data_IF_466615855867
#
_entry.id   IF_466615855867
#
_cell.length_a   1.000
_cell.length_b   1.000
_cell.length_c   1.000
_cell.angle_alpha   90.00
_cell.angle_beta   90.00
_cell.angle_gamma   90.00
#
_symmetry.space_group_name_H-M   'P 1'
#
loop_
_entity.id
_entity.type
_entity.pdbx_description
1 polymer ?
#
# COMPACT_ATOMS: atom_id res chain seq x y z
N UNK A 1 6.47 17.75 -9.96
CA UNK A 1 7.70 18.67 -9.09
C UNK A 1 6.61 19.22 -7.95
N UNK A 2 6.35 18.92 -6.80
CA UNK A 2 5.68 19.09 -5.82
C UNK A 2 6.14 20.28 -5.30
N UNK A 3 5.12 21.79 -4.96
CA UNK A 3 4.92 22.92 -4.90
C UNK A 3 5.06 22.91 -3.45
N UNK A 4 5.39 23.48 -2.18
CA UNK A 4 4.49 23.24 -0.85
C UNK A 4 3.45 24.11 -0.99
N UNK A 5 2.48 23.71 0.50
CA UNK A 5 1.14 24.22 0.34
C UNK A 5 1.23 25.77 -0.16
N UNK A 6 2.07 26.63 1.23
CA UNK A 6 2.01 27.52 1.59
C UNK A 6 2.57 28.85 0.16
N UNK A 7 3.37 28.03 -0.49
CA UNK A 7 3.96 28.51 -1.78
C UNK A 7 2.48 28.86 -2.87
N UNK A 8 1.80 27.72 -3.03
CA UNK A 8 0.61 27.81 -3.54
C UNK A 8 -0.51 28.88 -3.63
N UNK A 9 -0.81 28.66 -2.46
CA UNK A 9 -1.64 30.02 -1.80
C UNK A 9 -0.97 31.29 -1.80
N UNK A 10 0.39 31.46 -1.88
CA UNK A 10 1.10 32.74 -2.05
C UNK A 10 0.81 33.07 -3.37
N UNK A 11 0.75 32.35 -4.28
CA UNK A 11 0.94 32.43 -5.68
C UNK A 11 -0.47 32.94 -6.40
N UNK A 12 -1.08 32.03 -6.20
CA UNK A 12 -2.81 32.18 -5.88
C UNK A 12 -3.38 33.76 -5.49
N UNK A 13 -3.06 34.04 -4.20
CA UNK A 13 -3.09 35.45 -3.51
C UNK A 13 -2.69 37.05 -4.19
N UNK A 14 -1.32 36.22 -4.56
CA UNK A 14 -0.43 37.77 -5.58
C UNK A 14 -1.64 37.63 -6.84
N UNK A 15 -2.06 36.67 -7.34
CA UNK A 15 -2.57 36.82 -8.87
C UNK A 15 -4.04 37.74 -8.45
N UNK A 16 -4.83 37.37 -7.33
CA UNK A 16 -5.62 37.75 -7.09
C UNK A 16 -6.01 39.46 -6.62
N UNK A 17 -4.42 39.60 -5.68
CA UNK A 17 -4.19 40.92 -5.37
C UNK A 17 -3.92 41.55 -6.47
N UNK A 18 -2.98 41.23 -7.53
CA UNK A 18 -2.90 42.09 -8.65
C UNK A 18 -3.97 42.04 -10.18
N UNK A 19 -4.92 41.08 -9.96
CA UNK A 19 -5.87 40.61 -11.05
C UNK A 19 -4.87 40.47 -12.09
N UNK A 20 -4.00 39.52 -11.74
CA UNK A 20 -3.28 38.70 -13.29
C UNK A 20 -3.89 37.67 -13.74
N UNK A 21 -3.50 37.51 -15.29
CA UNK A 21 -3.77 36.53 -15.92
C UNK A 21 -3.12 35.56 -15.38
N UNK A 22 -3.47 33.88 -15.46
CA UNK A 22 -2.63 32.55 -15.61
C UNK A 22 -1.19 32.69 -16.40
N UNK A 23 -1.27 33.43 -17.35
CA UNK A 23 -0.36 33.55 -18.39
C UNK A 23 1.18 34.48 -17.85
N UNK A 24 0.70 35.55 -17.62
CA UNK A 24 1.33 36.83 -16.31
C UNK A 24 2.11 35.87 -15.17
N UNK A 25 1.12 35.62 -14.24
CA UNK A 25 1.22 34.48 -12.78
C UNK A 25 2.46 33.52 -13.27
N UNK A 26 2.40 32.70 -14.52
CA UNK A 26 2.84 31.96 -14.59
C UNK A 26 5.03 32.22 -15.09
N UNK A 27 4.65 33.96 -15.75
CA UNK A 27 6.27 34.22 -16.15
C UNK A 27 6.71 34.60 -15.07
N UNK A 28 6.04 35.36 -14.09
CA UNK A 28 6.47 36.35 -13.01
C UNK A 28 7.27 35.00 -11.97
N UNK A 29 6.34 34.07 -11.97
CA UNK A 29 7.11 33.12 -11.06
C UNK A 29 7.70 32.24 -11.35
N UNK A 30 7.82 31.78 -12.73
CA UNK A 30 8.85 30.75 -13.44
C UNK A 30 7.23 29.31 -13.46
N UNK A 31 6.50 29.23 -13.47
CA UNK A 31 5.57 28.10 -13.09
C UNK A 31 4.85 27.82 -13.82
N UNK A 32 4.94 26.78 -14.54
CA UNK A 32 3.91 26.29 -15.71
C UNK A 32 2.60 26.26 -15.64
N UNK A 33 2.07 26.89 -16.63
CA UNK A 33 0.63 27.57 -16.52
C UNK A 33 -0.56 26.31 -16.37
N UNK A 34 -0.11 25.03 -16.37
CA UNK A 34 -0.62 23.84 -16.04
C UNK A 34 -0.89 23.78 -14.72
N UNK A 35 0.12 24.16 -14.06
CA UNK A 35 0.17 24.23 -12.57
C UNK A 35 -0.43 25.26 -11.81
N UNK A 36 -0.35 26.08 -12.29
CA UNK A 36 -1.49 27.01 -11.70
C UNK A 36 -2.84 26.92 -12.07
N UNK A 37 -3.00 26.15 -13.05
CA UNK A 37 -4.49 25.78 -13.31
C UNK A 37 -5.04 24.00 -12.49
N UNK A 38 -3.82 23.82 -12.20
CA UNK A 38 -4.51 22.16 -11.29
C UNK A 38 -4.26 22.81 -8.95
N UNK A 39 -3.67 23.80 -9.09
CA UNK A 39 -3.93 24.70 -8.22
C UNK A 39 -5.04 25.55 -7.95
N UNK A 40 -5.76 26.17 -8.74
CA UNK A 40 -7.10 26.53 -8.97
C UNK A 40 -7.84 25.91 -8.72
N UNK A 41 -7.74 24.51 -9.16
CA UNK A 41 -8.43 23.19 -9.37
C UNK A 41 -8.44 22.82 -7.77
N UNK A 42 -7.64 22.30 -7.05
CA UNK A 42 -7.05 21.42 -6.49
C UNK A 42 -5.99 22.21 -5.60
N UNK A 43 -5.73 23.05 -4.65
CA UNK A 43 -4.57 23.62 -4.35
C UNK A 43 -3.96 22.59 -3.22
N UNK A 44 -4.36 21.56 -2.15
CA UNK A 44 -3.71 20.29 -1.45
C UNK A 44 -3.31 19.66 -2.52
N UNK A 45 -2.57 19.12 -2.16
CA UNK A 45 -1.49 18.67 -2.69
C UNK A 45 -1.61 17.12 -2.61
N UNK A 46 -1.91 15.64 -3.86
CA UNK A 46 -1.95 14.69 -3.34
C UNK A 46 -0.86 14.09 -3.24
N UNK A 47 -0.67 13.82 -1.64
CA UNK A 47 0.64 12.85 -1.30
C UNK A 47 0.59 11.58 -1.37
N UNK A 48 -0.87 10.62 -1.76
CA UNK A 48 -1.19 9.35 -1.95
C UNK A 48 -1.53 8.67 -2.76
N UNK A 49 -1.70 8.11 -3.59
CA UNK A 49 -2.01 7.47 -4.58
C UNK A 49 -3.07 6.15 -3.92
N UNK A 50 -4.63 6.65 -4.38
CA UNK A 50 -5.53 6.18 -4.44
C UNK A 50 -5.69 4.81 -4.95
N UNK A 51 -5.24 3.39 -5.48
CA UNK A 51 -5.12 2.45 -6.21
C UNK A 51 -5.62 1.09 -5.39
N UNK A 52 -6.50 0.44 -5.56
CA UNK A 52 -7.24 -0.82 -4.98
C UNK A 52 -6.12 -1.65 -5.49
N UNK A 53 -6.00 -2.67 -4.29
CA UNK A 53 -5.48 -4.10 -4.63
C UNK A 53 -6.18 -4.92 -6.35
N UNK A 54 -5.05 -5.10 -7.03
CA UNK A 54 -6.00 -5.92 -8.66
C UNK A 54 -5.58 -7.48 -8.47
N UNK A 55 -4.69 -7.75 -7.27
CA UNK A 55 -4.70 -9.27 -7.15
C UNK A 55 -5.32 -10.08 -5.83
N UNK A 56 -6.02 -9.58 -5.08
CA UNK A 56 -6.47 -9.87 -3.92
C UNK A 56 -7.45 -8.85 -3.51
N UNK A 57 -9.01 -9.74 -3.48
CA UNK A 57 -10.45 -8.88 -2.86
C UNK A 57 -10.70 -9.62 -1.49
N UNK A 58 -10.68 -8.31 -1.27
CA UNK A 58 -10.62 -8.12 0.01
C UNK A 58 -11.78 -9.07 1.11
N UNK A 59 -13.08 -9.23 0.25
CA UNK A 59 -13.97 -9.85 1.06
C UNK A 59 -13.55 -11.52 0.90
N UNK A 60 -12.69 -11.71 0.16
CA UNK A 60 -12.23 -13.25 0.03
C UNK A 60 -11.56 -13.52 1.12
N UNK A 61 -10.71 -12.76 1.17
CA UNK A 61 -9.31 -12.27 2.28
C UNK A 61 -9.60 -12.30 3.75
N UNK A 62 -11.00 -11.44 3.98
CA UNK A 62 -11.94 -11.40 5.45
C UNK A 62 -12.63 -12.94 5.71
N UNK A 63 -12.97 -13.48 4.68
CA UNK A 63 -13.53 -14.88 4.87
C UNK A 63 -12.87 -16.09 4.79
N UNK A 64 -11.46 -15.89 4.52
CA UNK A 64 -10.44 -16.93 5.07
C UNK A 64 -9.71 -16.49 6.17
N UNK A 65 -9.81 -15.05 6.73
CA UNK A 65 -9.32 -14.87 8.05
C UNK A 65 -10.45 -15.38 9.49
N UNK A 66 -11.83 -14.89 9.00
CA UNK A 66 -12.52 -15.97 9.83
C UNK A 66 -12.89 -17.10 9.77
N UNK A 67 -12.57 -18.02 8.78
CA UNK A 67 -12.42 -19.05 9.36
C UNK A 67 -11.46 -20.03 9.72
N UNK A 68 -10.03 -19.58 9.58
CA UNK A 68 -9.17 -19.74 10.01
C UNK A 68 -8.05 -18.63 10.46
N UNK A 69 -8.20 -18.07 11.68
CA UNK A 69 -7.76 -17.12 12.67
C UNK A 69 -6.26 -17.70 12.37
N UNK A 70 -6.13 -18.71 12.75
CA UNK A 70 -4.25 -18.92 13.15
C UNK A 70 -3.79 -19.73 12.03
N UNK A 71 -4.15 -19.29 10.96
CA UNK A 71 -3.75 -19.76 9.40
C UNK A 71 -2.52 -19.20 8.94
N UNK A 72 -0.71 -19.65 8.66
CA UNK A 72 -0.02 -19.07 8.45
C UNK A 72 0.03 -18.34 7.08
N UNK A 73 0.40 -16.93 6.76
CA UNK A 73 0.39 -16.23 5.37
C UNK A 73 0.76 -17.36 4.29
N UNK A 74 1.81 -18.26 4.33
CA UNK A 74 1.85 -19.17 3.50
C UNK A 74 1.00 -19.86 3.14
N UNK A 75 0.22 -20.58 4.05
CA UNK A 75 -1.04 -21.62 3.72
C UNK A 75 -2.36 -20.81 3.09
N UNK A 76 -2.38 -19.71 3.75
CA UNK A 76 -3.35 -18.80 2.90
C UNK A 76 -3.21 -18.47 1.35
N UNK A 77 -1.64 -18.23 1.37
CA UNK A 77 -1.47 -17.89 -0.14
C UNK A 77 -1.45 -18.75 -1.00
N UNK A 78 -1.41 -20.11 -0.47
CA UNK A 78 -1.41 -21.65 -1.30
C UNK A 78 -3.79 -21.55 -1.76
N UNK A 79 -3.52 -21.24 -0.50
CA UNK A 79 -5.79 -21.84 -0.97
C UNK A 79 -5.88 -20.38 -1.81
N UNK A 80 -5.33 -19.40 -1.77
CA UNK A 80 -6.09 -18.09 -2.91
C UNK A 80 -5.07 -17.95 -4.06
N UNK A 81 -4.39 -19.05 -4.77
CA UNK A 81 -3.03 -18.88 -5.24
C UNK A 81 -2.24 -17.43 -5.51
N UNK A 82 -2.17 -16.76 -4.59
CA UNK A 82 -1.57 -15.23 -4.52
C UNK A 82 -0.04 -15.98 -3.83
N UNK A 83 0.67 -14.67 -3.93
CA UNK A 83 2.38 -14.70 -3.33
C UNK A 83 1.73 -14.55 -1.39
N UNK A 84 2.93 -15.42 -0.51
CA UNK A 84 2.76 -14.86 0.88
C UNK A 84 2.82 -13.87 0.93
N UNK A 85 4.07 -12.93 0.33
CA UNK A 85 3.85 -11.57 0.60
C UNK A 85 2.49 -10.81 0.32
N UNK A 86 1.93 -10.96 -0.37
CA UNK A 86 0.92 -10.49 -0.94
C UNK A 86 0.23 -10.09 -0.03
N UNK A 87 -0.59 -11.52 0.65
CA UNK A 87 -0.89 -12.27 1.67
C UNK A 87 -1.23 -11.18 3.01
N UNK A 88 0.28 -10.66 3.35
CA UNK A 88 0.52 -10.06 4.18
C UNK A 88 0.38 -8.69 4.13
N UNK A 89 0.77 -7.96 2.81
CA UNK A 89 0.45 -6.59 2.79
C UNK A 89 -1.07 -6.63 2.45
N UNK A 90 -2.00 -7.43 2.28
CA UNK A 90 -3.29 -7.42 2.02
C UNK A 90 -3.79 -7.55 3.66
N UNK A 91 -3.48 -8.29 4.47
CA UNK A 91 -3.55 -8.13 6.09
C UNK A 91 -3.65 -6.64 6.45
N UNK A 92 -2.25 -6.26 5.97
CA UNK A 92 -2.37 -4.28 6.61
C UNK A 92 -2.99 -3.81 6.36
N UNK A 93 -3.13 -4.02 4.83
CA UNK A 93 -4.29 -3.22 3.97
C UNK A 93 -5.88 -3.23 5.23
N UNK A 94 -5.82 -4.10 5.16
CA UNK A 94 -7.26 -4.71 6.30
C UNK A 94 -7.28 -4.35 7.81
N UNK A 95 -5.89 -3.99 8.32
CA UNK A 95 -6.15 -3.20 9.90
C UNK A 95 -5.55 -4.53 10.63
N UNK A 96 -5.58 -5.92 10.31
CA UNK A 96 -5.56 -6.88 10.97
C UNK A 96 -4.00 -7.51 11.14
N UNK A 97 -3.80 -7.52 12.55
CA UNK A 97 -2.81 -7.89 13.19
C UNK A 97 -2.62 -8.81 13.77
N UNK A 98 -1.68 -10.03 14.18
CA UNK A 98 -2.05 -11.10 14.78
C UNK A 98 -0.96 -10.72 15.61
N UNK A 99 -1.21 -10.55 17.42
CA UNK A 99 -0.92 -10.64 18.16
C UNK A 99 -0.02 -11.50 18.94
N UNK A 100 1.22 -11.76 19.23
CA UNK A 100 1.35 -13.33 20.23
C UNK A 100 0.59 -13.65 21.41
N UNK A 101 -0.13 -14.75 21.38
CA UNK A 101 -0.59 -15.39 22.74
C UNK A 101 0.38 -15.86 23.26
N UNK A 102 0.66 -15.13 24.46
CA UNK A 102 1.20 -15.48 26.15
C UNK A 102 1.29 -16.97 25.98
N UNK A 103 -0.17 -17.94 25.90
CA UNK A 103 0.11 -19.27 26.00
C UNK A 103 1.16 -19.89 25.22
N UNK A 104 2.05 -20.77 25.51
CA UNK A 104 3.00 -21.78 24.84
C UNK A 104 1.94 -22.78 24.06
N UNK A 105 2.48 -23.05 22.85
CA UNK A 105 1.86 -23.58 21.93
C UNK A 105 2.55 -24.77 22.25
N UNK A 106 1.60 -25.83 22.53
CA UNK A 106 1.87 -27.11 22.58
C UNK A 106 3.09 -27.80 21.13
N UNK A 107 4.24 -28.01 21.52
CA UNK A 107 4.96 -28.40 20.01
C UNK A 107 4.85 -30.03 20.17
N UNK A 108 3.53 -30.27 19.04
CA UNK A 108 4.03 -31.59 18.42
C UNK A 108 5.06 -31.50 17.66
N UNK A 109 5.98 -31.86 18.10
CA UNK A 109 7.71 -32.24 17.48
C UNK A 109 7.27 -33.23 16.51
N UNK A 110 7.28 -32.40 14.95
CA UNK A 110 6.86 -33.43 13.61
C UNK A 110 8.06 -34.34 13.95
N UNK A 111 8.17 -35.79 14.00
CA UNK A 111 9.07 -36.57 14.28
C UNK A 111 9.69 -36.68 12.32
N UNK A 112 11.03 -36.94 12.60
CA UNK A 112 11.71 -37.18 11.51
C UNK A 112 11.40 -38.03 10.25
N UNK A 113 11.04 -37.08 9.19
CA UNK A 113 10.92 -37.97 7.65
C UNK A 113 12.23 -38.41 7.27
N UNK A 114 12.72 -39.54 7.39
CA UNK A 114 14.40 -40.11 6.86
C UNK A 114 14.14 -40.07 5.78
N UNK A 115 15.57 -39.42 5.19
CA UNK A 115 16.31 -39.38 3.73
C UNK A 115 16.66 -40.67 3.66
N UNK A 116 15.69 -41.39 2.28
CA UNK A 116 15.87 -42.62 1.85
C UNK A 116 17.65 -42.61 1.37
N UNK A 117 18.62 -43.64 1.90
CA UNK A 117 19.85 -43.70 1.91
C UNK A 117 20.25 -43.93 0.31
N UNK A 118 21.18 -43.61 0.11
CA UNK A 118 22.24 -44.01 -1.26
C UNK A 118 22.38 -45.39 -1.92
N UNK A 119 21.41 -45.45 -2.52
CA UNK A 119 21.94 -47.19 -3.40
C UNK A 119 23.24 -47.43 -3.40
N UNK A 120 24.06 -48.55 -3.54
CA UNK A 120 25.51 -48.83 -3.84
C UNK A 120 25.59 -49.38 -5.02
N UNK A 121 26.58 -48.79 -6.31
CA UNK A 121 27.32 -49.19 -7.67
C UNK A 121 27.72 -50.31 -7.66
N UNK A 122 26.95 -51.07 -8.23
CA UNK A 122 27.21 -52.29 -8.98
C UNK A 122 28.54 -51.95 -10.58
#
# INVERSE_FOLDING_TARGET
MTYPLKFRQHVLAIKEQEKLTYAQTAERFVVGMASLMRWANRIEPCMTRNKPATKIDREVLTQDVATYPDAYQFERAQRLGVSARGIGDALKRLGLTCKKNAAASQSQGTSQRGFPDKAPKL
#
